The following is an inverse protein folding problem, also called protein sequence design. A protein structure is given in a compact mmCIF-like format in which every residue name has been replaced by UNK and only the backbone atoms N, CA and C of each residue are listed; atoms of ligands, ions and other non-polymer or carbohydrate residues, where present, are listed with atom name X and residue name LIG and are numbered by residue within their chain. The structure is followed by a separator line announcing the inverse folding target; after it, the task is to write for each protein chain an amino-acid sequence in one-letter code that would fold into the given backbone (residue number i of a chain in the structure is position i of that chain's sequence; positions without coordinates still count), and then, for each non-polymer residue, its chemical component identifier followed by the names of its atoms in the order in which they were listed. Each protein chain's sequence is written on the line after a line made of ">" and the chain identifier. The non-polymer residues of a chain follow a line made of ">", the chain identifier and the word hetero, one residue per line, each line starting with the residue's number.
data_IF_974368247497
#
_entry.id   IF_974368247497
#
_cell.length_a   1.000
_cell.length_b   1.000
_cell.length_c   1.000
_cell.angle_alpha   90.00
_cell.angle_beta   90.00
_cell.angle_gamma   90.00
#
_symmetry.space_group_name_H-M   'P 1'
#
loop_
_entity.id
_entity.type
_entity.pdbx_description
1 polymer ?
#
# COMPACT_ATOMS: atom_id res chain seq x y z
N UNK A 1 -62.97 -6.93 -35.79
CA UNK A 1 -63.58 -5.70 -34.90
C UNK A 1 -63.29 -6.44 -33.77
N UNK A 2 -62.46 -6.66 -32.75
CA UNK A 2 -61.91 -7.34 -31.40
C UNK A 2 -62.64 -5.66 -30.45
N UNK A 3 -63.44 -5.95 -29.93
CA UNK A 3 -64.85 -4.85 -29.03
C UNK A 3 -63.35 -5.04 -27.56
N UNK A 4 -62.78 -4.34 -27.43
CA UNK A 4 -62.04 -4.47 -25.81
C UNK A 4 -63.12 -4.24 -25.20
N UNK A 5 -63.86 -4.34 -24.51
CA UNK A 5 -64.77 -4.29 -23.39
C UNK A 5 -63.83 -3.77 -21.88
N UNK A 6 -63.69 -2.45 -21.58
CA UNK A 6 -63.08 -2.15 -20.42
C UNK A 6 -63.79 -3.02 -19.15
N UNK A 7 -63.12 -2.95 -18.35
CA UNK A 7 -63.44 -3.61 -17.04
C UNK A 7 -64.52 -2.92 -16.49
N UNK A 8 -65.68 -3.05 -16.11
CA UNK A 8 -66.61 -1.69 -15.71
C UNK A 8 -66.58 -2.19 -13.66
N UNK A 9 -65.62 -2.70 -13.26
CA UNK A 9 -65.93 -3.26 -11.63
C UNK A 9 -65.69 -1.84 -10.88
N UNK A 10 -66.61 -0.99 -10.88
CA UNK A 10 -66.84 0.24 -9.73
C UNK A 10 -66.06 -0.14 -8.67
N UNK A 11 -65.42 0.01 -8.09
CA UNK A 11 -64.96 -0.28 -6.38
C UNK A 11 -66.26 0.08 -5.72
N UNK A 12 -66.81 -0.72 -5.32
CA UNK A 12 -68.37 -0.62 -4.30
C UNK A 12 -68.47 -0.71 -2.82
N UNK A 13 -67.19 -0.70 -1.99
CA UNK A 13 -67.05 -0.26 -0.86
C UNK A 13 -65.56 -0.05 -0.45
N UNK A 14 -65.88 0.89 0.07
CA UNK A 14 -64.69 1.61 1.04
C UNK A 14 -63.26 0.33 1.51
N UNK A 15 -64.06 -0.77 2.10
CA UNK A 15 -63.21 -1.94 2.51
C UNK A 15 -62.76 -2.74 1.21
N UNK A 16 -62.98 -2.96 0.35
CA UNK A 16 -62.20 -3.71 -0.97
C UNK A 16 -60.70 -2.79 -1.43
N UNK A 17 -60.98 -0.88 -1.31
CA UNK A 17 -59.84 -0.34 -1.72
C UNK A 17 -59.20 0.01 -0.57
N UNK A 18 -59.11 -0.73 0.26
CA UNK A 18 -58.49 -0.67 1.50
C UNK A 18 -57.99 -2.06 1.50
N UNK A 19 -58.17 -2.75 0.95
CA UNK A 19 -58.03 -4.43 0.95
C UNK A 19 -57.05 -4.47 -0.46
N UNK A 20 -57.36 -3.58 -1.65
CA UNK A 20 -56.01 -3.61 -2.28
C UNK A 20 -55.03 -2.71 -2.30
N UNK A 21 -54.79 -1.40 -1.50
CA UNK A 21 -54.12 -0.84 -0.94
C UNK A 21 -53.19 -1.53 -0.13
N UNK A 22 -53.58 -2.12 0.79
CA UNK A 22 -53.29 -3.32 1.80
C UNK A 22 -52.67 -4.60 1.06
N UNK A 23 -53.18 -4.90 0.14
CA UNK A 23 -52.18 -6.05 -1.00
C UNK A 23 -51.39 -5.45 -1.76
N UNK A 24 -51.13 -4.33 -2.09
CA UNK A 24 -49.95 -3.89 -3.10
C UNK A 24 -48.92 -2.81 -1.80
N UNK A 25 -49.31 -2.73 -0.58
CA UNK A 25 -47.94 -2.53 -0.04
C UNK A 25 -47.31 -3.34 0.78
N UNK A 26 -48.32 -4.58 0.92
CA UNK A 26 -47.46 -5.52 1.30
C UNK A 26 -46.42 -6.84 0.36
N UNK A 27 -47.05 -6.21 -0.88
CA UNK A 27 -46.35 -6.68 -2.19
C UNK A 27 -44.88 -6.15 -2.37
N UNK A 28 -45.01 -4.48 -2.38
CA UNK A 28 -44.15 -3.37 -2.60
C UNK A 28 -43.34 -4.08 -0.99
N UNK A 29 -43.18 -4.30 -0.07
CA UNK A 29 -42.57 -4.64 1.04
C UNK A 29 -42.04 -5.61 1.32
N UNK A 30 -42.63 -6.36 0.70
CA UNK A 30 -41.78 -7.90 -0.07
C UNK A 30 -40.12 -7.57 -1.17
N UNK A 31 -40.85 -7.05 -2.04
CA UNK A 31 -39.85 -7.09 -3.38
C UNK A 31 -38.63 -6.02 -2.63
N UNK A 32 -38.88 -5.05 -1.58
CA UNK A 32 -38.05 -3.82 -0.93
C UNK A 32 -37.41 -5.21 0.07
N UNK A 33 -37.86 -6.07 0.53
CA UNK A 33 -36.94 -6.87 1.65
C UNK A 33 -36.05 -7.70 1.20
N UNK A 34 -36.79 -8.22 0.04
CA UNK A 34 -36.08 -9.30 -0.86
C UNK A 34 -34.66 -8.21 -1.44
N UNK A 35 -35.10 -6.99 -2.23
CA UNK A 35 -34.28 -6.30 -2.73
C UNK A 35 -32.55 -5.96 -1.58
N UNK A 36 -32.84 -5.49 -0.55
CA UNK A 36 -32.14 -5.19 0.71
C UNK A 36 -31.26 -6.53 1.25
N UNK A 37 -32.28 -7.70 1.25
CA UNK A 37 -30.98 -8.77 1.42
C UNK A 37 -30.43 -9.64 0.30
N UNK A 38 -30.45 -9.28 -0.83
CA UNK A 38 -29.61 -9.17 -1.90
C UNK A 38 -28.57 -8.64 -1.82
N UNK A 39 -28.82 -7.56 -1.80
CA UNK A 39 -27.95 -6.18 -1.26
C UNK A 39 -26.85 -5.91 -0.44
N UNK A 40 -27.60 -6.90 0.97
CA UNK A 40 -26.82 -7.51 2.16
C UNK A 40 -25.47 -8.17 2.03
N UNK A 41 -25.91 -9.71 1.19
CA UNK A 41 -25.25 -10.61 0.83
C UNK A 41 -24.50 -10.16 -0.28
N UNK A 42 -24.43 -9.14 -1.42
CA UNK A 42 -23.59 -8.63 -2.56
C UNK A 42 -22.22 -8.11 -1.63
N UNK A 43 -22.77 -7.03 -0.75
CA UNK A 43 -21.60 -5.92 0.37
C UNK A 43 -20.94 -7.35 0.95
N UNK A 44 -21.51 -7.93 2.04
CA UNK A 44 -20.90 -8.75 2.97
C UNK A 44 -19.88 -9.77 2.20
N UNK A 45 -19.93 -10.46 0.41
CA UNK A 45 -19.34 -11.00 -0.13
C UNK A 45 -17.85 -10.31 -0.31
N UNK A 46 -18.33 -8.55 -0.90
CA UNK A 46 -17.42 -7.77 -1.63
C UNK A 46 -16.49 -7.21 -0.70
N UNK A 47 -16.65 -7.48 1.08
CA UNK A 47 -15.91 -6.91 1.91
C UNK A 47 -15.40 -7.99 2.30
N UNK A 48 -15.52 -9.14 2.28
CA UNK A 48 -14.75 -10.86 2.31
C UNK A 48 -13.33 -10.91 1.16
N UNK A 49 -13.87 -10.28 0.27
CA UNK A 49 -13.41 -10.59 -0.94
C UNK A 49 -11.89 -9.44 -0.79
N UNK A 50 -12.66 -8.36 -0.44
CA UNK A 50 -11.61 -7.06 -0.19
C UNK A 50 -10.45 -7.69 0.98
N UNK A 51 -10.95 -8.00 2.05
CA UNK A 51 -10.13 -8.52 3.27
C UNK A 51 -9.30 -9.42 2.92
N UNK A 52 -9.64 -9.93 1.99
CA UNK A 52 -8.69 -11.83 1.66
C UNK A 52 -7.98 -11.38 0.89
N UNK A 53 -8.21 -9.99 -0.04
CA UNK A 53 -6.92 -9.83 -1.04
C UNK A 53 -6.20 -8.75 -0.92
N UNK A 54 -6.34 -8.24 0.87
CA UNK A 54 -5.80 -6.66 1.27
C UNK A 54 -4.68 -8.06 2.04
N UNK A 55 -5.09 -8.72 2.66
CA UNK A 55 -4.78 -9.51 3.30
C UNK A 55 -3.55 -10.16 2.97
N UNK A 56 -3.61 -11.11 1.83
CA UNK A 56 -2.77 -11.39 0.75
C UNK A 56 -1.50 -10.27 0.50
N UNK A 57 -1.82 -9.11 0.06
CA UNK A 57 -1.01 -7.99 -0.64
C UNK A 57 0.07 -7.50 0.85
N UNK A 58 -0.54 -7.82 1.92
CA UNK A 58 0.25 -7.29 3.56
C UNK A 58 1.29 -8.07 3.60
N UNK A 59 0.67 -9.58 3.63
CA UNK A 59 1.97 -10.62 3.33
C UNK A 59 3.11 -10.60 2.72
N UNK A 60 2.56 -10.80 1.26
CA UNK A 60 3.37 -10.09 0.40
C UNK A 60 4.72 -8.91 0.71
N UNK A 61 4.38 -7.92 0.93
CA UNK A 61 4.63 -6.74 1.69
C UNK A 61 5.40 -6.97 2.44
N UNK A 62 5.53 -7.47 3.53
CA UNK A 62 6.08 -8.12 4.76
C UNK A 62 7.43 -8.94 4.08
N UNK A 63 7.29 -9.72 3.64
CA UNK A 63 8.18 -10.44 2.80
C UNK A 63 9.49 -9.71 2.15
N UNK A 64 8.68 -8.31 1.30
CA UNK A 64 9.39 -7.66 0.93
C UNK A 64 10.05 -6.58 1.71
N UNK A 65 9.66 -6.52 2.77
CA UNK A 65 10.52 -5.70 3.63
C UNK A 65 11.60 -5.92 4.48
N UNK A 66 11.41 -7.65 4.81
CA UNK A 66 12.42 -8.25 5.14
C UNK A 66 13.40 -8.40 4.39
N UNK A 67 13.09 -8.76 2.63
CA UNK A 67 14.11 -8.88 2.12
C UNK A 67 15.09 -7.18 1.79
N UNK A 68 14.29 -6.29 2.00
CA UNK A 68 14.90 -4.97 2.01
C UNK A 68 15.67 -4.70 2.68
N UNK A 69 15.31 -5.20 4.51
CA UNK A 69 16.24 -5.33 5.51
C UNK A 69 17.68 -5.53 5.15
N UNK A 70 17.62 -6.31 4.11
CA UNK A 70 19.18 -7.56 4.11
C UNK A 70 19.90 -6.79 3.15
N UNK A 71 19.14 -6.07 2.40
CA UNK A 71 19.60 -5.52 1.43
C UNK A 71 20.75 -3.68 1.75
N UNK A 72 19.70 -3.15 2.60
CA UNK A 72 19.87 -2.25 3.44
C UNK A 72 21.18 -2.20 4.10
N UNK A 73 21.17 -3.67 4.69
CA UNK A 73 22.32 -3.47 5.74
C UNK A 73 23.65 -3.92 4.98
N UNK A 74 23.72 -4.12 3.75
CA UNK A 74 24.50 -4.39 2.98
C UNK A 74 24.86 -3.18 1.85
N UNK A 75 23.91 -2.48 1.81
CA UNK A 75 24.10 -1.19 1.25
C UNK A 75 25.03 -0.23 2.29
N UNK A 76 24.91 -0.22 3.65
CA UNK A 76 25.26 0.26 4.90
C UNK A 76 26.80 0.25 5.25
N UNK A 77 27.34 -0.98 4.91
CA UNK A 77 28.91 -1.38 4.83
C UNK A 77 29.83 -0.88 3.29
N UNK A 78 28.80 -0.98 2.14
CA UNK A 78 29.57 -0.82 0.82
C UNK A 78 29.67 1.26 1.03
N UNK A 79 28.34 1.54 1.91
CA UNK A 79 28.58 3.28 1.84
C UNK A 79 29.27 3.53 2.72
N UNK A 80 29.77 2.78 4.34
CA UNK A 80 30.50 3.41 5.05
C UNK A 80 32.13 3.27 4.28
N UNK A 81 32.02 1.98 3.41
CA UNK A 81 33.30 1.73 2.47
C UNK A 81 33.67 3.04 1.88
N UNK A 82 33.05 3.34 1.58
CA UNK A 82 32.93 4.44 0.50
C UNK A 82 33.37 6.09 1.00
N UNK A 83 32.72 5.75 2.29
CA UNK A 83 33.15 7.16 3.26
C UNK A 83 34.88 6.86 3.31
N UNK A 84 35.37 5.27 3.63
CA UNK A 84 36.56 5.84 4.23
C UNK A 84 37.36 5.95 3.21
N UNK A 85 37.36 5.27 2.30
CA UNK A 85 38.03 5.77 0.94
C UNK A 85 37.80 7.07 0.26
N UNK A 86 36.88 7.97 0.69
CA UNK A 86 36.49 9.42 0.71
C UNK A 86 38.11 9.93 1.51
N UNK A 87 37.80 9.99 2.70
CA UNK A 87 38.26 10.61 3.74
C UNK A 87 40.16 10.25 3.22
N UNK A 88 40.41 9.22 3.16
CA UNK A 88 41.88 8.24 2.97
C UNK A 88 41.79 9.41 1.65
N UNK A 89 41.46 9.77 0.69
CA UNK A 89 41.67 10.17 -0.56
C UNK A 89 41.90 11.97 -0.47
N UNK A 90 41.02 12.15 0.33
CA UNK A 90 41.33 14.36 0.92
C UNK A 90 42.74 14.25 1.49
N UNK A 91 43.82 13.17 2.03
CA UNK A 91 44.84 12.90 2.65
C UNK A 91 45.94 12.64 1.53
N UNK A 92 45.75 11.76 0.93
CA UNK A 92 46.61 11.15 -0.34
C UNK A 92 45.73 10.40 -1.50
N UNK A 93 46.22 11.42 -2.56
CA UNK A 93 45.43 11.64 -3.94
C UNK A 93 45.80 10.15 -4.16
N UNK A 94 44.50 9.28 -4.92
CA UNK A 94 44.47 8.47 -5.41
C UNK A 94 43.29 8.05 -6.60
N UNK A 95 43.68 6.98 -7.65
CA UNK A 95 42.08 6.93 -7.86
C UNK A 95 41.59 5.93 -7.51
N UNK A 96 40.37 6.75 -6.80
CA UNK A 96 39.63 5.65 -6.72
C UNK A 96 37.82 5.80 -6.85
N UNK A 97 37.49 6.63 -8.00
CA UNK A 97 36.38 6.55 -8.69
C UNK A 97 35.51 5.60 -9.24
N UNK A 98 36.75 4.44 -9.26
CA UNK A 98 36.83 3.40 -9.77
C UNK A 98 36.39 1.94 -8.89
N UNK A 99 36.77 2.55 -7.83
CA UNK A 99 36.49 1.61 -6.54
C UNK A 99 35.29 2.08 -5.55
N UNK A 100 34.33 3.27 -5.80
CA UNK A 100 33.28 3.34 -5.21
C UNK A 100 32.29 2.50 -5.49
N UNK A 101 31.31 2.42 -4.93
CA UNK A 101 30.17 1.24 -4.34
C UNK A 101 29.24 1.96 -4.92
N UNK A 102 28.33 2.38 -5.64
CA UNK A 102 27.15 2.43 -5.15
C UNK A 102 25.59 2.38 -6.19
N UNK A 103 24.98 1.06 -4.93
CA UNK A 103 24.20 0.25 -5.48
C UNK A 103 23.00 -0.05 -4.56
N UNK A 104 21.58 0.07 -5.55
CA UNK A 104 20.31 0.16 -4.92
C UNK A 104 20.48 -1.34 -4.20
N UNK A 105 21.54 -2.54 -4.87
CA UNK A 105 21.48 -4.06 -4.93
C UNK A 105 19.55 -4.23 -5.26
N UNK A 106 19.44 -5.71 -4.71
CA UNK A 106 17.68 -6.26 -4.63
C UNK A 106 17.05 -5.81 -4.11
N UNK A 107 16.75 -4.30 -4.31
CA UNK A 107 16.04 -3.49 -3.46
C UNK A 107 14.09 -3.90 -4.24
N UNK A 108 13.69 -3.96 -3.56
CA UNK A 108 12.23 -4.83 -4.24
C UNK A 108 11.47 -3.56 -3.51
N UNK A 109 10.37 -3.52 -4.21
CA UNK A 109 9.00 -2.37 -4.30
C UNK A 109 7.65 -2.82 -3.28
N UNK A 110 7.59 -2.24 -2.45
CA UNK A 110 6.34 -2.67 -2.06
C UNK A 110 5.07 -2.62 -2.53
N UNK A 111 3.76 -3.22 -2.90
CA UNK A 111 2.90 -3.24 -3.54
C UNK A 111 1.96 -2.10 -2.56
N UNK A 112 0.90 -1.72 -3.35
CA UNK A 112 -0.26 -1.46 -3.25
C UNK A 112 -1.46 -1.21 -4.24
N UNK A 113 -1.02 -2.11 -4.75
CA UNK A 113 -2.58 -2.07 -6.10
C UNK A 113 -3.91 -2.69 -5.64
N UNK A 114 -4.33 -3.78 -4.65
CA UNK A 114 -5.04 -4.10 -3.92
C UNK A 114 -5.90 -2.84 -3.33
N UNK A 115 -4.75 -2.52 -2.86
CA UNK A 115 -5.46 -1.20 -1.64
C UNK A 115 -5.79 0.03 -2.81
N UNK A 116 -5.44 0.19 -4.30
CA UNK A 116 -5.93 1.18 -4.86
C UNK A 116 -7.44 0.56 -5.67
N UNK A 117 -7.14 -0.73 -5.59
CA UNK A 117 -8.30 -1.03 -6.06
C UNK A 117 -9.57 -1.43 -5.18
N UNK A 118 -9.66 -1.33 -3.91
CA UNK A 118 -10.54 -1.88 -3.14
C UNK A 118 -11.05 -0.17 -2.66
N UNK A 119 -10.32 0.70 -2.89
CA UNK A 119 -10.52 2.42 -2.71
C UNK A 119 -11.61 2.88 -3.64
N UNK A 120 -11.26 1.81 -5.11
CA UNK A 120 -12.02 2.56 -6.60
C UNK A 120 -13.62 1.46 -6.63
N UNK A 121 -13.37 0.39 -5.77
CA UNK A 121 -14.27 -0.38 -5.70
C UNK A 121 -16.00 -0.21 -4.86
N UNK A 122 -15.17 0.89 -3.98
CA UNK A 122 -16.01 1.45 -3.23
C UNK A 122 -16.44 0.38 -1.65
N UNK A 123 -15.67 -0.85 -1.90
CA UNK A 123 -15.37 -1.68 -0.59
C UNK A 123 -14.77 -1.14 0.63
N UNK A 124 -14.19 -0.07 0.97
CA UNK A 124 -13.57 0.04 1.77
C UNK A 124 -15.04 1.59 2.90
N UNK A 125 -16.03 1.34 2.30
CA UNK A 125 -17.60 1.80 2.42
C UNK A 125 -17.96 1.07 3.61
N UNK A 126 -17.39 0.18 2.98
CA UNK A 126 -18.69 -1.45 3.62
C UNK A 126 -17.38 -1.18 5.27
N UNK A 127 -16.34 -1.34 5.23
CA UNK A 127 -15.59 -1.23 6.45
C UNK A 127 -15.95 -0.98 7.69
N UNK A 128 -15.57 -1.41 9.12
CA UNK A 128 -16.13 -0.65 10.13
C UNK A 128 -15.04 0.34 10.50
N UNK A 129 -15.31 1.12 10.87
CA UNK A 129 -14.49 2.58 11.14
C UNK A 129 -12.84 1.87 11.47
N UNK A 130 -12.43 1.25 12.66
CA UNK A 130 -11.23 0.58 13.11
C UNK A 130 -10.27 0.38 11.96
N UNK A 131 -11.29 -0.91 11.36
CA UNK A 131 -11.02 -1.58 10.38
C UNK A 131 -10.32 -0.94 9.06
N UNK A 132 -11.06 0.22 8.92
CA UNK A 132 -10.81 1.21 7.59
C UNK A 132 -9.02 2.06 8.02
N UNK A 133 -9.23 2.23 9.42
CA UNK A 133 -8.21 3.39 9.58
C UNK A 133 -7.10 2.63 9.90
N UNK A 134 -7.11 1.50 10.19
CA UNK A 134 -5.82 0.82 10.43
C UNK A 134 -5.30 0.32 8.65
N UNK A 135 -5.73 -0.10 7.95
CA UNK A 135 -5.75 -0.31 6.40
C UNK A 135 -5.04 1.19 5.87
N UNK A 136 -5.20 2.49 5.93
CA UNK A 136 -5.30 3.55 5.76
C UNK A 136 -3.43 3.81 6.63
N UNK A 137 -3.50 4.10 7.37
CA UNK A 137 -2.10 4.54 8.35
C UNK A 137 -1.02 2.98 7.45
N UNK A 138 -1.48 2.12 7.16
CA UNK A 138 -0.28 0.81 6.77
C UNK A 138 0.16 1.71 5.53
N UNK A 139 -0.80 1.83 4.89
CA UNK A 139 -0.73 1.99 3.29
C UNK A 139 0.02 3.80 3.32
N UNK A 140 -0.40 4.37 4.16
CA UNK A 140 0.16 5.49 4.68
C UNK A 140 2.02 5.41 4.78
N UNK A 141 2.11 4.71 5.62
CA UNK A 141 3.31 4.18 5.79
C UNK A 141 4.64 3.17 4.60
N UNK A 142 3.26 2.75 3.57
CA UNK A 142 3.90 2.10 2.81
C UNK A 142 4.44 3.23 1.35
N UNK A 143 3.15 4.42 1.66
CA UNK A 143 3.84 5.34 0.71
C UNK A 143 4.94 5.99 0.74
N UNK A 144 5.29 6.51 2.09
CA UNK A 144 6.16 7.09 2.55
C UNK A 144 7.90 6.19 2.78
N UNK A 145 7.72 4.87 2.83
CA UNK A 145 8.86 4.07 2.33
C UNK A 145 9.14 3.97 0.77
N UNK A 146 8.04 4.00 -0.30
CA UNK A 146 8.43 4.15 -1.44
C UNK A 146 8.93 6.05 -1.58
N UNK A 147 8.17 6.94 -0.97
CA UNK A 147 9.04 7.93 -1.41
C UNK A 147 10.50 7.96 -1.25
N UNK A 148 10.57 7.47 0.61
CA UNK A 148 12.20 7.43 0.81
C UNK A 148 13.20 6.85 -0.03
N UNK A 149 12.86 5.61 -0.58
CA UNK A 149 13.32 4.77 -1.64
C UNK A 149 13.60 5.08 -3.00
N UNK A 150 12.59 6.02 -3.56
CA UNK A 150 12.96 6.91 -4.75
C UNK A 150 14.00 7.83 -4.44
N UNK A 151 14.08 8.72 -3.46
CA UNK A 151 15.09 9.56 -2.83
C UNK A 151 16.25 9.12 -2.62
N UNK A 152 16.21 7.94 -2.31
CA UNK A 152 17.49 7.52 -2.12
C UNK A 152 18.13 6.63 -3.23
N UNK A 153 17.50 6.79 -4.37
CA UNK A 153 18.11 5.96 -5.89
C UNK A 153 18.08 7.18 -6.26
N UNK A 154 17.75 8.47 -6.07
CA UNK A 154 18.05 9.64 -6.65
C UNK A 154 19.51 9.92 -6.25
N UNK A 155 20.04 9.74 -5.23
CA UNK A 155 21.11 10.15 -4.29
C UNK A 155 22.17 9.30 -4.67
N UNK A 156 21.87 7.72 -5.00
CA UNK A 156 22.89 7.05 -5.29
C UNK A 156 23.38 7.31 -6.96
N UNK A 157 22.67 7.44 -7.79
CA UNK A 157 22.64 7.83 -8.83
C UNK A 157 23.44 9.13 -9.56
N UNK A 158 23.02 9.95 -8.65
CA UNK A 158 24.15 11.51 -8.18
C UNK A 158 25.35 11.30 -7.71
N UNK A 159 25.77 10.06 -6.78
CA UNK A 159 27.06 9.84 -6.52
C UNK A 159 27.96 9.49 -7.84
N UNK A 160 26.90 8.05 -7.92
CA UNK A 160 27.43 7.45 -9.33
C UNK A 160 27.98 8.65 -10.50
N UNK A 161 27.04 9.35 -10.77
CA UNK A 161 27.34 10.29 -11.73
C UNK A 161 28.73 10.94 -11.45
N UNK A 162 28.98 11.63 -10.40
CA UNK A 162 30.16 12.19 -9.69
C UNK A 162 31.50 11.24 -9.81
N UNK A 163 31.12 10.19 -9.17
CA UNK A 163 32.19 9.11 -9.04
C UNK A 163 32.75 8.83 -10.51
N UNK A 164 31.91 8.89 -11.74
CA UNK A 164 32.55 9.02 -13.21
C UNK A 164 32.68 9.63 -14.13
N UNK A 165 32.82 11.10 -13.17
CA UNK A 165 33.42 12.48 -14.13
C UNK A 165 34.82 12.14 -14.53
N UNK A 166 35.42 11.05 -13.99
CA UNK A 166 37.00 10.98 -14.42
C UNK A 166 36.86 9.21 -14.92
N UNK A 167 36.73 9.13 -16.64
CA UNK A 167 37.33 7.64 -16.63
C UNK A 167 38.86 7.04 -16.01
N UNK A 168 39.65 7.85 -15.60
CA UNK A 168 40.61 7.13 -14.80
C UNK A 168 40.43 7.29 -13.52
N UNK A 169 39.24 7.18 -13.27
CA UNK A 169 39.30 7.40 -11.73
C UNK A 169 40.07 8.58 -10.85
N UNK A 170 40.99 9.34 -11.01
CA UNK A 170 41.56 10.16 -10.59
C UNK A 170 40.24 11.71 -10.66
N UNK A 171 39.91 11.47 -8.98
CA UNK A 171 38.38 12.12 -8.92
C UNK A 171 39.68 13.63 -8.55
N UNK A 172 38.77 15.00 -8.59
CA UNK A 172 39.60 16.27 -7.88
C UNK A 172 39.11 16.63 -7.19
N UNK A 173 39.87 17.49 -5.81
CA UNK A 173 39.51 17.81 -4.71
C UNK A 173 37.98 18.47 -4.40
N UNK A 174 37.82 18.74 -5.72
CA UNK A 174 36.15 19.01 -5.08
C UNK A 174 35.21 18.11 -5.69
N UNK A 175 35.45 17.07 -6.14
CA UNK A 175 34.40 15.96 -6.46
C UNK A 175 34.80 15.00 -5.21
N UNK A 176 35.94 14.99 -4.53
CA UNK A 176 35.85 14.41 -3.46
C UNK A 176 34.82 14.88 -2.75
N UNK A 177 35.05 16.09 -2.26
CA UNK A 177 34.05 16.92 -1.59
C UNK A 177 32.73 16.44 -1.70
N UNK A 178 32.17 16.64 -2.70
CA UNK A 178 30.95 17.08 -3.32
C UNK A 178 30.99 15.21 -2.99
N UNK A 179 31.76 14.40 -3.44
CA UNK A 179 31.17 12.92 -3.22
C UNK A 179 30.70 12.40 -1.42
N UNK A 180 31.89 13.33 -0.72
CA UNK A 180 31.60 13.05 0.95
C UNK A 180 29.89 13.66 1.01
N UNK A 181 29.46 14.78 0.91
CA UNK A 181 28.45 15.71 0.86
C UNK A 181 27.68 14.39 0.57
N UNK A 182 27.50 14.43 -0.87
CA UNK A 182 26.13 13.08 -1.29
C UNK A 182 26.40 11.63 -0.12
N UNK A 183 27.52 11.74 0.53
CA UNK A 183 27.54 9.71 0.35
C UNK A 183 26.64 9.91 1.82
N UNK A 184 27.25 11.14 2.44
CA UNK A 184 26.73 11.15 4.01
C UNK A 184 25.03 11.31 3.64
N UNK A 185 24.64 12.14 2.89
CA UNK A 185 23.18 12.02 2.59
C UNK A 185 22.60 10.60 2.47
N UNK A 186 23.27 9.58 1.64
CA UNK A 186 22.75 8.07 1.46
C UNK A 186 22.82 7.70 3.10
N UNK A 187 23.89 7.73 3.70
CA UNK A 187 24.36 7.30 4.57
C UNK A 187 23.09 7.52 5.77
N UNK A 188 22.17 8.77 5.79
CA UNK A 188 21.41 9.13 6.53
C UNK A 188 19.95 8.49 6.29
N UNK A 189 20.06 8.66 4.65
CA UNK A 189 18.33 7.97 4.19
C UNK A 189 18.51 6.23 4.16
N UNK A 190 19.70 6.11 4.52
CA UNK A 190 19.93 3.80 3.86
C UNK A 190 19.19 4.15 5.99
N UNK A 191 20.12 5.04 6.89
CA UNK A 191 19.81 4.74 8.58
C UNK A 191 17.91 4.50 8.58
N UNK A 192 17.59 5.44 7.86
CA UNK A 192 16.32 6.13 8.12
C UNK A 192 15.29 5.36 7.40
N UNK A 193 15.72 4.56 6.33
CA UNK A 193 14.81 3.42 5.51
C UNK A 193 15.02 2.14 6.72
N UNK A 194 15.93 2.02 7.19
CA UNK A 194 16.25 0.94 7.95
C UNK A 194 15.45 0.93 9.11
N UNK A 195 15.24 1.60 9.37
CA UNK A 195 13.92 2.28 11.14
C UNK A 195 12.63 1.83 10.52
N UNK A 196 12.52 2.75 9.39
CA UNK A 196 11.09 2.38 8.62
C UNK A 196 10.72 1.47 8.59
N UNK A 197 11.45 0.13 7.73
CA UNK A 197 11.14 -1.36 7.24
C UNK A 197 11.18 -1.78 8.61
N UNK A 198 11.73 -1.85 9.46
CA UNK A 198 11.53 -2.68 10.75
C UNK A 198 10.43 -2.28 11.10
N UNK A 199 9.87 -1.05 11.72
CA UNK A 199 8.72 -0.71 12.30
C UNK A 199 7.50 -0.86 11.26
N UNK A 200 7.76 -1.06 10.40
CA UNK A 200 6.71 -1.41 9.46
C UNK A 200 6.67 -3.15 9.45
N UNK A 201 7.52 -3.85 8.95
CA UNK A 201 7.32 -5.21 9.03
C UNK A 201 6.85 -5.71 10.31
N UNK A 202 7.01 -5.17 11.63
CA UNK A 202 6.27 -5.50 12.76
C UNK A 202 5.07 -5.03 13.33
N UNK A 203 4.70 -3.95 12.33
CA UNK A 203 3.45 -3.30 12.01
C UNK A 203 2.82 -4.64 11.50
N UNK A 204 2.82 -4.94 10.27
CA UNK A 204 2.38 -5.75 9.15
C UNK A 204 2.54 -6.65 9.93
N UNK A 205 3.30 -7.60 10.68
CA UNK A 205 3.38 -9.14 11.33
C UNK A 205 2.03 -9.29 12.04
N UNK A 206 2.31 -8.03 13.33
CA UNK A 206 1.28 -7.78 14.38
C UNK A 206 -0.54 -7.76 13.70
N UNK A 207 -0.70 -7.01 12.64
CA UNK A 207 -1.93 -7.01 11.80
C UNK A 207 -2.32 -8.73 11.23
N UNK A 208 -1.36 -9.37 10.64
CA UNK A 208 -1.35 -10.70 9.88
C UNK A 208 -2.52 -11.60 10.90
N UNK A 209 -1.40 -11.32 12.26
CA UNK A 209 -2.01 -12.18 13.49
C UNK A 209 -3.27 -11.63 13.76
N UNK A 210 -3.33 -10.78 13.83
CA UNK A 210 -5.28 -10.09 14.49
C UNK A 210 -6.20 -10.47 13.65
N UNK A 211 -6.13 -10.45 12.14
CA UNK A 211 -7.10 -10.48 10.92
C UNK A 211 -7.54 -11.57 11.39
N UNK A 212 -7.21 -12.66 11.77
CA UNK A 212 -8.09 -13.98 11.69
C UNK A 212 -8.81 -13.67 13.12
N UNK A 213 -8.92 -12.99 14.21
CA UNK A 213 -9.59 -12.51 15.63
C UNK A 213 -10.38 -11.98 15.25
N UNK A 214 -10.31 -10.96 13.97
CA UNK A 214 -11.67 -10.20 13.30
C UNK A 214 -12.69 -10.95 12.74
N UNK A 215 -12.14 -11.54 12.15
CA UNK A 215 -12.87 -12.27 11.52
C UNK A 215 -13.81 -13.11 12.00
N UNK A 216 -13.49 -13.88 13.31
CA UNK A 216 -13.87 -14.94 14.40
C UNK A 216 -15.25 -14.32 15.18
N UNK A 217 -14.94 -12.70 15.36
CA UNK A 217 -15.70 -11.69 16.19
C UNK A 217 -16.64 -11.69 15.22
N UNK A 218 -16.90 -10.96 13.54
CA UNK A 218 -18.11 -10.19 13.05
C UNK A 218 -18.97 -11.71 12.36
N UNK A 219 -18.00 -12.95 12.43
CA UNK A 219 -19.01 -14.19 12.19
C UNK A 219 -20.13 -14.49 13.61
N UNK A 220 -19.88 -14.08 14.70
CA UNK A 220 -20.56 -14.17 15.52
C UNK A 220 -22.01 -14.06 16.20
N UNK A 221 -21.91 -12.16 15.82
CA UNK A 221 -22.94 -11.44 15.45
C UNK A 221 -23.70 -11.45 13.98
#
# INVERSE_FOLDING_TARGET
>A
MIEVHPPHERVHSWTQFFIHIAAITIGLLIAIGLEQTVVYFHHRHQLQEARRELTAELKENRGVLTKNLDAVRKMTAEVDANMALLHAAQTSPAPIGSKLVYGLGNFWWPKDATWQAVKQNGSLGLMAHDELHYYVYIYEDISIIMEQSSELGARIELARAIARRSPDGNLTPRDIEELITVTSEVQAKVAYLTLLFRLEENALQKKIEEIPKIEQKLNQN
#
